data_IF_565533258969
#
_entry.id   IF_565533258969
#
_cell.length_a   1.000
_cell.length_b   1.000
_cell.length_c   1.000
_cell.angle_alpha   90.00
_cell.angle_beta   90.00
_cell.angle_gamma   90.00
#
_symmetry.space_group_name_H-M   'P 1'
#
loop_
_entity.id
_entity.type
_entity.pdbx_description
1 polymer ?
#
# COMPACT_ATOMS: atom_id res chain seq x y z
N UNK A 1 3.05 1.82 14.09
CA UNK A 1 3.50 2.69 12.77
C UNK A 1 2.23 3.10 12.26
N UNK A 2 2.06 3.96 11.59
CA UNK A 2 1.51 4.68 11.25
C UNK A 2 1.51 5.34 10.00
N UNK A 3 0.25 4.64 9.01
CA UNK A 3 -0.25 4.78 7.70
C UNK A 3 -0.77 6.34 7.89
N UNK A 4 -0.03 7.14 6.62
CA UNK A 4 -1.09 8.88 6.57
C UNK A 4 -1.75 8.00 5.20
N UNK A 5 -2.95 8.24 4.97
CA UNK A 5 -4.03 8.12 4.47
C UNK A 5 -4.41 9.35 3.78
N UNK A 6 -4.28 9.91 2.61
CA UNK A 6 -5.43 10.94 1.97
C UNK A 6 -6.61 10.46 1.43
N UNK A 7 -7.93 11.04 1.73
CA UNK A 7 -8.76 11.31 1.28
C UNK A 7 -9.28 11.99 0.99
N UNK A 8 -10.86 11.96 0.11
CA UNK A 8 -11.81 12.83 -0.61
C UNK A 8 -12.56 13.75 0.92
N UNK A 9 -12.29 13.49 1.96
CA UNK A 9 -12.54 13.97 3.44
C UNK A 9 -11.80 14.87 4.11
N UNK A 10 -10.21 14.34 3.52
CA UNK A 10 -9.43 14.72 4.08
C UNK A 10 -8.17 14.02 4.53
N UNK A 11 -7.16 14.22 5.54
CA UNK A 11 -5.96 13.50 5.78
C UNK A 11 -5.81 12.34 7.32
N UNK A 12 -5.69 11.37 7.11
CA UNK A 12 -5.68 10.39 8.07
C UNK A 12 -4.71 10.05 8.62
N UNK A 13 -4.23 9.89 10.27
CA UNK A 13 -3.26 8.70 10.87
C UNK A 13 -4.04 7.85 10.86
N UNK A 14 -3.62 6.40 10.66
CA UNK A 14 -4.15 5.33 10.62
C UNK A 14 -3.03 4.41 11.95
N UNK A 15 -2.68 4.36 12.72
CA UNK A 15 -1.86 3.07 13.55
C UNK A 15 -2.50 1.70 13.26
N UNK A 16 -1.06 1.17 12.45
CA UNK A 16 -1.22 -0.13 12.12
C UNK A 16 -1.41 -1.09 13.16
N UNK A 17 -1.38 -0.93 14.92
CA UNK A 17 -0.67 -1.82 15.45
C UNK A 17 -2.12 -1.72 16.65
N UNK A 18 -2.76 -0.68 16.58
CA UNK A 18 -4.27 -0.75 17.54
C UNK A 18 -5.66 0.00 16.59
N UNK A 19 -5.27 0.25 15.49
CA UNK A 19 -6.37 0.26 14.12
C UNK A 19 -6.76 1.81 15.03
N UNK A 20 -6.30 2.93 15.76
CA UNK A 20 -6.53 3.61 16.04
C UNK A 20 -6.91 5.23 14.55
N UNK A 21 -7.22 5.92 14.79
CA UNK A 21 -7.48 7.05 13.48
C UNK A 21 -7.64 8.45 14.33
N UNK A 22 -6.65 9.36 13.67
CA UNK A 22 -6.93 10.25 14.04
C UNK A 22 -6.46 11.58 12.71
N UNK A 23 -7.69 12.72 12.38
CA UNK A 23 -6.79 14.02 11.58
C UNK A 23 -5.36 14.06 11.03
N UNK A 24 -5.12 13.76 10.56
CA UNK A 24 -3.44 14.16 10.24
C UNK A 24 -3.45 15.14 9.16
N UNK A 25 -2.01 16.06 9.04
CA UNK A 25 -2.14 16.87 8.17
C UNK A 25 -1.23 16.47 6.57
N UNK A 26 -1.63 17.18 5.72
CA UNK A 26 -1.45 16.84 4.13
C UNK A 26 0.15 16.43 4.00
N UNK A 27 0.17 15.75 3.41
CA UNK A 27 1.48 14.79 2.62
C UNK A 27 1.81 14.57 1.34
N UNK A 28 3.03 14.76 0.74
CA UNK A 28 3.24 14.15 -0.76
C UNK A 28 4.06 12.92 -0.37
N UNK A 29 3.27 12.16 -1.32
CA UNK A 29 3.44 10.61 -1.12
C UNK A 29 5.18 10.70 -1.96
N UNK A 30 6.01 9.33 -1.85
CA UNK A 30 6.94 9.41 -2.19
C UNK A 30 6.66 9.26 -3.75
N UNK A 31 8.44 10.08 -4.67
CA UNK A 31 8.30 9.51 -5.93
C UNK A 31 8.03 7.87 -6.20
N UNK A 32 7.31 7.57 -7.15
CA UNK A 32 6.93 6.54 -7.59
C UNK A 32 8.80 5.86 -8.79
N UNK A 33 9.17 4.74 -8.08
CA UNK A 33 10.11 4.04 -8.84
C UNK A 33 9.81 3.75 -10.24
N UNK A 34 10.80 4.11 -11.72
CA UNK A 34 10.00 3.93 -12.93
C UNK A 34 9.79 2.43 -13.42
N UNK A 35 8.76 1.64 -13.21
CA UNK A 35 9.10 0.17 -14.25
C UNK A 35 8.33 -0.27 -15.37
N UNK A 36 8.86 -0.87 -16.21
CA UNK A 36 8.07 -1.11 -17.15
C UNK A 36 7.07 -1.90 -17.18
N UNK A 37 5.98 -2.05 -16.70
CA UNK A 37 4.94 -2.82 -16.36
C UNK A 37 3.40 -2.13 -16.94
N UNK A 38 2.85 -3.21 -17.71
CA UNK A 38 1.79 -2.48 -18.69
C UNK A 38 0.56 -2.39 -17.20
N UNK A 39 0.07 -1.36 -17.31
CA UNK A 39 -1.26 -0.91 -16.26
C UNK A 39 -0.77 -0.60 -15.08
N UNK A 40 0.10 -0.05 -14.24
CA UNK A 40 -0.03 0.35 -13.44
C UNK A 40 -0.22 1.79 -13.26
N UNK A 41 -0.55 1.44 -11.84
CA UNK A 41 -1.40 2.07 -11.15
C UNK A 41 -0.70 3.07 -9.82
N UNK A 42 0.13 2.49 -9.26
CA UNK A 42 0.86 2.82 -8.18
C UNK A 42 1.81 1.99 -7.70
N UNK A 43 3.41 2.50 -7.19
CA UNK A 43 4.61 1.56 -7.29
C UNK A 43 4.88 2.03 -6.02
N UNK A 44 5.47 1.06 -5.18
CA UNK A 44 6.24 1.30 -3.90
C UNK A 44 7.01 0.64 -3.65
N UNK A 45 8.80 0.52 -3.10
CA UNK A 45 9.86 0.15 -2.88
C UNK A 45 10.64 0.08 -2.05
N UNK A 46 11.08 -0.62 -1.66
CA UNK A 46 11.97 -0.94 -0.41
C UNK A 46 13.18 -1.87 -0.74
N UNK A 47 14.23 -1.66 -0.58
CA UNK A 47 15.70 -2.57 -1.00
C UNK A 47 14.91 -3.02 -1.84
N UNK A 48 15.22 -4.68 -2.11
CA UNK A 48 14.59 -5.17 -3.43
C UNK A 48 13.29 -5.49 -3.90
N UNK A 49 12.59 -4.95 -2.38
CA UNK A 49 11.38 -5.42 -2.18
C UNK A 49 10.53 -4.60 -3.23
N UNK A 50 9.55 -4.86 -4.25
CA UNK A 50 9.19 -3.68 -5.06
C UNK A 50 7.44 -4.35 -4.95
N UNK A 51 6.69 -3.58 -4.65
CA UNK A 51 5.19 -3.71 -5.29
C UNK A 51 4.29 -3.00 -6.16
N UNK A 52 4.02 -3.07 -7.59
CA UNK A 52 3.28 -2.62 -8.29
C UNK A 52 1.59 -3.00 -8.33
N UNK A 53 1.07 -2.13 -8.02
CA UNK A 53 -0.41 -2.08 -7.86
C UNK A 53 -0.99 -2.22 -9.38
N UNK A 54 -1.62 -3.19 -10.12
CA UNK A 54 -2.06 -2.77 -11.43
C UNK A 54 -3.62 -2.84 -11.82
N UNK A 55 -4.01 -2.33 -12.57
CA UNK A 55 -5.66 -2.49 -12.89
C UNK A 55 -6.00 -3.79 -13.58
N UNK A 56 -5.82 -4.94 -13.16
CA UNK A 56 -6.18 -5.82 -13.27
C UNK A 56 -6.35 -7.40 -12.05
N UNK A 57 -6.28 -8.40 -12.52
CA UNK A 57 -6.96 -9.22 -11.28
C UNK A 57 -6.15 -10.60 -11.77
N UNK A 58 -5.04 -11.11 -10.29
CA UNK A 58 -4.92 -9.97 -8.95
C UNK A 58 -4.60 -8.62 -8.96
N UNK A 59 -4.37 -7.58 -8.49
CA UNK A 59 -4.55 -6.42 -8.50
C UNK A 59 -3.17 -6.06 -7.50
N UNK A 60 -2.05 -7.04 -7.46
CA UNK A 60 -0.85 -7.02 -7.39
C UNK A 60 0.14 -7.45 -8.26
N UNK A 61 1.17 -6.68 -8.19
CA UNK A 61 2.31 -7.78 -8.51
C UNK A 61 3.50 -7.25 -7.77
N UNK A 62 4.10 -8.04 -7.06
CA UNK A 62 5.28 -8.12 -6.09
C UNK A 62 6.59 -8.87 -6.96
N UNK A 63 7.63 -7.86 -6.73
CA UNK A 63 9.47 -8.11 -6.88
C UNK A 63 9.80 -8.40 -5.72
N UNK A 64 10.76 -9.53 -5.43
CA UNK A 64 12.18 -9.62 -4.52
C UNK A 64 13.47 -9.16 -4.77
N UNK A 65 14.21 -9.13 -5.95
CA UNK A 65 15.18 -8.90 -6.97
C UNK A 65 14.76 -7.81 -7.20
N UNK A 66 14.62 -6.20 -6.92
CA UNK A 66 14.40 -5.28 -7.92
C UNK A 66 14.13 -5.05 -9.17
N UNK A 67 12.99 -5.82 -9.08
CA UNK A 67 12.18 -6.09 -10.17
C UNK A 67 12.51 -6.94 -11.63
N UNK A 68 13.45 -7.65 -11.28
CA UNK A 68 14.35 -8.55 -12.54
C UNK A 68 13.02 -9.81 -12.61
N UNK A 69 12.37 -10.34 -11.29
CA UNK A 69 11.06 -11.45 -11.76
C UNK A 69 10.12 -11.13 -10.93
N UNK A 70 8.89 -11.41 -11.57
CA UNK A 70 7.56 -10.75 -10.67
C UNK A 70 6.59 -12.23 -10.67
N UNK A 71 5.98 -11.76 -9.65
CA UNK A 71 5.05 -12.67 -9.16
C UNK A 71 3.71 -12.12 -8.65
N UNK A 72 2.11 -13.04 -8.85
CA UNK A 72 1.32 -12.07 -8.81
C UNK A 72 0.97 -12.03 -7.38
N UNK A 73 0.66 -10.91 -6.88
CA UNK A 73 0.07 -11.08 -5.54
C UNK A 73 -1.02 -10.34 -5.07
N UNK A 74 -1.85 -10.52 -3.85
CA UNK A 74 -2.96 -9.93 -3.76
C UNK A 74 -4.42 -10.31 -3.94
N UNK A 75 -4.19 -11.87 -3.97
CA UNK A 75 -5.48 -12.15 -4.33
C UNK A 75 -6.21 -12.62 -3.56
N UNK A 76 -7.97 -12.12 -3.88
CA UNK A 76 -8.78 -11.81 -3.32
C UNK A 76 -8.94 -10.64 -2.57
N UNK A 77 -7.94 -9.70 -2.76
CA UNK A 77 -8.28 -8.01 -2.59
C UNK A 77 -8.96 -7.44 -3.61
N UNK A 78 -9.74 -6.23 -3.32
CA UNK A 78 -10.51 -5.42 -3.69
C UNK A 78 -9.83 -4.64 -4.73
N UNK A 79 -10.19 -4.07 -5.62
CA UNK A 79 -9.27 -2.87 -6.66
C UNK A 79 -8.88 -1.81 -5.88
N UNK A 80 -7.12 -1.93 -5.95
CA UNK A 80 -6.71 -1.04 -5.23
C UNK A 80 -6.63 0.54 -5.67
N UNK A 81 -6.16 1.14 -5.05
CA UNK A 81 -5.91 2.69 -5.29
C UNK A 81 -4.11 3.35 -4.86
N UNK A 82 -3.64 2.50 -3.86
CA UNK A 82 -1.94 2.79 -3.49
C UNK A 82 -1.67 2.12 -2.66
N UNK A 83 -0.46 1.40 -2.77
CA UNK A 83 0.27 0.71 -1.89
C UNK A 83 1.09 1.61 -1.64
N UNK A 84 1.74 0.74 0.15
CA UNK A 84 3.31 0.94 0.56
C UNK A 84 4.25 0.41 1.13
N UNK A 85 5.14 0.18 1.03
CA UNK A 85 6.18 -0.40 1.91
C UNK A 85 6.78 -0.10 3.05
N UNK A 86 6.91 -0.15 4.35
CA UNK A 86 7.77 0.39 5.33
C UNK A 86 9.66 0.40 4.85
N UNK A 87 9.91 1.89 5.37
CA UNK A 87 11.41 1.79 5.13
C UNK A 87 11.94 0.85 6.00
N UNK A 88 11.50 0.36 7.24
CA UNK A 88 12.39 0.02 8.40
C UNK A 88 12.31 -1.61 8.62
N UNK A 89 10.95 -1.13 7.40
CA UNK A 89 10.41 -2.65 7.35
C UNK A 89 9.40 -3.88 6.26
N UNK A 90 10.94 -4.28 5.51
CA UNK A 90 10.40 -4.54 4.00
C UNK A 90 9.62 -5.51 3.98
N UNK A 91 8.91 -5.98 5.26
CA UNK A 91 7.98 -7.39 5.32
C UNK A 91 6.75 -6.73 5.98
N UNK A 92 6.83 -5.35 5.95
CA UNK A 92 5.63 -4.57 6.18
C UNK A 92 5.03 -3.84 5.25
N UNK A 93 4.05 -4.09 4.42
CA UNK A 93 3.38 -3.28 3.55
C UNK A 93 1.31 -2.78 3.59
N UNK A 94 1.29 -2.36 3.44
CA UNK A 94 0.03 -1.32 3.47
C UNK A 94 -0.89 -1.30 1.95
N UNK A 95 -1.67 -1.89 1.92
CA UNK A 95 -2.35 -1.55 1.06
C UNK A 95 -4.01 -1.21 0.43
N UNK A 96 -3.91 0.18 0.81
CA UNK A 96 -5.27 1.08 0.26
C UNK A 96 -6.41 0.53 -0.92
N UNK A 97 -7.73 -0.19 -0.87
CA UNK A 97 -8.90 -0.47 -1.26
C UNK A 97 -9.60 1.30 -1.78
N UNK A 98 -10.70 0.44 -2.39
CA UNK A 98 -11.60 2.33 -1.85
C UNK A 98 -11.82 3.04 -0.60
N UNK A 99 -11.78 2.04 0.43
CA UNK A 99 -12.43 2.82 2.00
C UNK A 99 -11.48 2.02 2.97
N UNK A 100 -10.88 1.39 2.35
CA UNK A 100 -10.16 -0.10 3.73
C UNK A 100 -8.98 -0.31 3.45
N UNK A 101 -8.37 -0.36 4.46
CA UNK A 101 -7.34 -0.76 4.39
C UNK A 101 -6.64 -2.37 4.51
N UNK A 102 -5.80 -3.20 4.38
CA UNK A 102 -4.88 -4.45 4.48
C UNK A 102 -3.73 -4.27 4.50
N UNK A 103 -3.43 -4.73 5.50
CA UNK A 103 -1.70 -5.07 6.31
C UNK A 103 -1.22 -5.98 5.79
N UNK A 104 -0.04 -6.40 5.38
CA UNK A 104 0.53 -7.44 5.39
C UNK A 104 2.10 -7.43 6.10
N UNK A 105 2.30 -8.22 6.84
CA UNK A 105 3.53 -8.01 7.53
C UNK A 105 4.46 -9.98 6.94
N UNK A 106 4.33 -9.90 5.97
CA UNK A 106 5.37 -11.18 5.44
C UNK A 106 5.37 -10.68 4.01
N UNK A 107 5.85 -9.39 3.64
CA UNK A 107 6.08 -8.90 1.88
C UNK A 107 5.19 -9.10 1.33
N UNK A 108 3.62 -9.34 1.43
CA UNK A 108 2.72 -8.79 0.42
C UNK A 108 1.99 -10.64 0.25
N UNK A 109 2.32 -11.34 0.83
CA UNK A 109 2.51 -12.88 0.95
C UNK A 109 0.46 -13.01 1.49
N UNK A 110 0.71 -12.55 2.41
CA UNK A 110 -0.91 -12.56 3.43
C UNK A 110 -1.49 -11.40 3.36
N UNK A 111 -2.39 -10.94 3.46
CA UNK A 111 -3.24 -9.94 4.01
C UNK A 111 -4.28 -10.06 5.05
N UNK A 112 -4.35 -8.76 5.60
CA UNK A 112 -5.46 -8.61 6.85
C UNK A 112 -6.18 -7.62 6.25
N UNK A 113 -7.39 -7.40 6.04
CA UNK A 113 -8.04 -6.20 6.28
C UNK A 113 -8.18 -5.86 8.04
N UNK A 114 -7.55 -4.42 7.96
CA UNK A 114 -8.01 -3.40 8.78
C UNK A 114 -9.66 -3.21 9.22
N UNK A 115 -9.95 -3.25 10.54
CA UNK A 115 -11.56 -3.03 10.92
C UNK A 115 -11.77 -1.64 11.30
N UNK A 116 -11.39 -0.79 10.18
CA UNK A 116 -11.56 0.46 10.15
C UNK A 116 -12.05 0.85 8.63
N UNK A 117 -13.64 1.61 8.44
CA UNK A 117 -13.95 2.48 7.42
C UNK A 117 -13.56 3.27 7.39
N UNK A 118 -12.64 3.95 5.91
CA UNK A 118 -12.26 5.75 5.68
C UNK A 118 -13.15 5.78 4.90
N UNK A 119 -13.04 7.32 4.77
CA UNK A 119 -13.56 8.05 3.48
C UNK A 119 -12.96 7.62 2.00
N UNK A 120 -13.28 7.48 1.09
CA UNK A 120 -13.07 7.36 -0.28
C UNK A 120 -11.16 7.79 -0.20
N UNK A 121 -10.17 6.86 -0.52
CA UNK A 121 -8.87 6.95 -0.12
C UNK A 121 -8.32 7.45 -1.58
N UNK A 122 -7.25 7.71 -1.45
CA UNK A 122 -6.65 8.57 -2.93
C UNK A 122 -5.54 8.41 -2.61
N UNK A 123 -4.35 8.56 -1.68
CA UNK A 123 -3.36 8.36 -1.56
C UNK A 123 -2.66 7.46 -0.06
N UNK A 124 -1.49 6.97 -0.27
CA UNK A 124 -0.73 6.26 0.96
C UNK A 124 0.62 6.73 1.27
N UNK A 125 0.71 6.93 2.33
CA UNK A 125 2.29 6.26 2.79
C UNK A 125 2.43 6.29 4.22
N UNK A 126 3.32 5.42 4.73
CA UNK A 126 3.72 5.48 5.75
C UNK A 126 4.89 6.05 6.54
N UNK A 127 4.56 6.41 8.23
CA UNK A 127 5.78 7.48 9.00
C UNK A 127 6.12 6.11 9.80
N UNK A 128 7.39 6.19 10.27
CA UNK A 128 7.74 5.68 10.97
C UNK A 128 8.19 6.91 12.50
#
# INVERSE_FOLDING_TARGET
MIALVETVAGTYAVDLDDVDVSPAATFVPEPQPDINLPRVVCVAACGSTIAALVDAKPPLLLSYDAGTTWQEGGRGLPPGRAVAIAASDPDLLVYAARNRLYISRNAGVFWTALEVELPEIVALAITE
#
